data_IF_542224745765
#
_entry.id   IF_542224745765
#
_cell.length_a   1.000
_cell.length_b   1.000
_cell.length_c   1.000
_cell.angle_alpha   90.00
_cell.angle_beta   90.00
_cell.angle_gamma   90.00
#
_symmetry.space_group_name_H-M   'P 1'
#
loop_
_entity.id
_entity.type
_entity.pdbx_description
1 polymer ?
#
# COMPACT_ATOMS: atom_id res chain seq x y z
N UNK A 1 11.79 16.18 10.91
CA UNK A 1 10.57 15.72 10.90
C UNK A 1 10.29 15.21 12.51
N UNK A 2 8.73 15.44 12.76
CA UNK A 2 8.41 15.60 14.02
C UNK A 2 8.09 13.62 13.88
N UNK A 3 8.56 12.57 14.82
CA UNK A 3 8.03 11.45 14.74
C UNK A 3 6.49 11.09 15.17
N UNK A 4 5.82 12.28 15.93
CA UNK A 4 4.70 12.44 16.62
C UNK A 4 3.87 12.40 15.42
N UNK A 5 4.02 12.89 14.11
CA UNK A 5 3.24 12.78 13.13
C UNK A 5 3.06 11.48 12.61
N UNK A 6 4.13 10.82 12.19
CA UNK A 6 4.24 9.60 11.98
C UNK A 6 3.50 8.72 12.83
N UNK A 7 3.21 8.67 14.23
CA UNK A 7 2.79 7.54 14.77
C UNK A 7 0.98 7.85 15.07
N UNK A 8 0.83 8.95 14.34
CA UNK A 8 -0.78 8.76 14.71
C UNK A 8 -1.43 8.96 13.14
N UNK A 9 -2.22 8.34 13.04
CA UNK A 9 -2.54 7.52 11.55
C UNK A 9 -3.11 8.84 10.77
N UNK A 10 -4.05 9.60 11.12
CA UNK A 10 -4.50 11.23 10.74
C UNK A 10 -3.42 11.46 10.45
N UNK A 11 -2.26 11.96 11.68
CA UNK A 11 -1.10 13.22 11.42
C UNK A 11 0.10 12.22 10.31
N UNK A 12 0.01 10.95 9.63
CA UNK A 12 0.99 10.01 9.05
C UNK A 12 0.30 10.29 7.73
N UNK A 13 -0.64 10.11 7.56
CA UNK A 13 -1.72 10.29 6.28
C UNK A 13 -1.63 11.81 5.88
N UNK A 14 -2.06 12.87 6.64
CA UNK A 14 -1.61 13.85 6.11
C UNK A 14 -0.23 14.09 5.34
N UNK A 15 0.85 14.10 6.51
CA UNK A 15 2.08 14.16 6.01
C UNK A 15 2.65 13.52 4.63
N UNK A 16 1.99 12.05 4.24
CA UNK A 16 2.07 11.35 3.35
C UNK A 16 1.82 11.77 2.09
N UNK A 17 0.55 12.81 2.24
CA UNK A 17 0.00 13.23 1.49
C UNK A 17 0.82 14.53 0.53
N UNK A 18 0.91 15.36 1.23
CA UNK A 18 1.87 16.32 1.16
C UNK A 18 2.83 16.10 0.74
N UNK A 19 3.77 15.31 0.91
CA UNK A 19 5.06 15.08 0.46
C UNK A 19 4.95 14.08 -0.83
N UNK A 20 3.90 13.12 -0.88
CA UNK A 20 4.00 12.62 -2.29
C UNK A 20 2.57 13.14 -3.06
N UNK A 21 1.94 13.43 -2.32
CA UNK A 21 0.98 14.04 -3.62
C UNK A 21 0.14 12.39 -4.19
N UNK A 22 0.01 11.59 -3.65
CA UNK A 22 -0.61 10.27 -4.08
C UNK A 22 -0.02 10.13 -5.49
N UNK A 23 1.40 10.20 -5.53
CA UNK A 23 2.14 9.60 -7.09
C UNK A 23 2.42 8.15 -6.60
N UNK A 24 1.87 7.20 -6.93
CA UNK A 24 2.89 6.10 -6.39
C UNK A 24 4.41 5.67 -6.80
N UNK A 25 4.98 5.44 -6.16
CA UNK A 25 6.53 5.25 -6.07
C UNK A 25 7.38 4.25 -6.58
N UNK A 26 6.57 3.38 -7.24
CA UNK A 26 6.45 2.16 -7.82
C UNK A 26 6.55 2.14 -9.50
N UNK A 27 5.24 3.03 -9.95
CA UNK A 27 4.79 2.96 -10.74
C UNK A 27 4.51 4.65 -11.55
N UNK A 28 4.47 5.83 -10.80
CA UNK A 28 4.33 6.74 -11.76
C UNK A 28 2.94 6.60 -11.33
N UNK A 29 1.78 5.98 -10.91
CA UNK A 29 0.32 5.99 -11.18
C UNK A 29 -0.15 7.71 -10.34
N UNK A 30 -0.84 8.64 -10.52
CA UNK A 30 -1.67 9.68 -9.66
C UNK A 30 -2.55 9.10 -9.19
N UNK A 31 -2.49 9.37 -8.13
CA UNK A 31 -3.63 7.84 -7.46
C UNK A 31 -5.24 8.87 -7.13
N UNK A 32 -4.52 10.30 -6.83
CA UNK A 32 -5.56 11.53 -6.28
C UNK A 32 -6.00 11.70 -7.49
N UNK A 33 -5.63 11.72 -9.31
CA UNK A 33 -6.67 12.08 -9.76
C UNK A 33 -7.43 10.38 -10.01
N UNK A 34 -6.90 9.31 -9.96
CA UNK A 34 -8.07 8.38 -10.20
C UNK A 34 -9.00 8.54 -9.49
N UNK A 35 -8.68 8.92 -8.08
CA UNK A 35 -9.69 9.38 -7.14
C UNK A 35 -11.07 10.52 -7.37
N UNK A 36 -10.34 11.34 -8.21
CA UNK A 36 -10.86 12.57 -8.90
C UNK A 36 -11.95 12.22 -9.91
N UNK A 37 -11.41 11.17 -10.64
CA UNK A 37 -12.50 10.43 -11.54
C UNK A 37 -13.53 9.54 -10.99
N UNK A 38 -13.23 8.88 -10.51
CA UNK A 38 -14.16 8.17 -9.27
C UNK A 38 -14.98 8.61 -8.44
N UNK A 39 -15.03 9.64 -8.26
CA UNK A 39 -15.46 10.34 -7.30
C UNK A 39 -16.25 11.09 -8.55
N UNK A 40 -16.70 11.57 -9.73
CA UNK A 40 -17.43 11.77 -10.59
C UNK A 40 -18.50 10.73 -11.31
N UNK A 41 -18.07 9.70 -10.70
CA UNK A 41 -19.08 8.47 -11.14
C UNK A 41 -20.55 8.39 -10.53
N UNK A 42 -21.46 8.07 -11.16
CA UNK A 42 -23.12 8.67 -10.99
C UNK A 42 -23.20 7.27 -10.09
N UNK A 43 -23.40 6.35 -10.66
CA UNK A 43 -23.52 5.23 -10.27
C UNK A 43 -22.94 4.11 -9.79
N UNK A 44 -23.59 3.35 -8.25
CA UNK A 44 -22.83 2.37 -8.19
C UNK A 44 -21.82 1.56 -8.99
N UNK A 45 -23.03 1.06 -9.84
CA UNK A 45 -22.45 -0.07 -11.22
C UNK A 45 -20.54 0.47 -11.79
N UNK A 46 -21.02 1.85 -11.92
CA UNK A 46 -19.60 2.19 -12.60
C UNK A 46 -19.04 2.43 -12.14
N UNK A 47 -19.02 2.79 -10.50
CA UNK A 47 -18.25 2.63 -9.39
C UNK A 47 -17.33 1.38 -9.39
N UNK A 48 -17.74 0.28 -9.41
CA UNK A 48 -17.53 -0.92 -8.68
C UNK A 48 -16.55 -1.35 -10.75
N UNK A 49 -17.04 -1.47 -11.67
CA UNK A 49 -16.36 -1.33 -12.83
C UNK A 49 -14.97 -0.45 -12.69
N UNK A 50 -14.67 0.64 -12.60
CA UNK A 50 -13.56 1.44 -12.13
C UNK A 50 -13.16 1.20 -11.45
N UNK A 51 -13.12 0.29 -10.31
CA UNK A 51 -12.29 -0.46 -9.23
C UNK A 51 -11.70 -1.35 -9.95
N UNK A 52 -12.72 -2.18 -10.33
CA UNK A 52 -12.05 -3.76 -11.08
C UNK A 52 -11.23 -3.37 -12.14
N UNK A 53 -11.15 -2.20 -13.48
CA UNK A 53 -10.51 -1.66 -14.32
C UNK A 53 -8.95 -1.43 -13.47
N UNK A 54 -8.97 -0.92 -12.70
CA UNK A 54 -7.70 -0.15 -11.92
C UNK A 54 -7.12 -1.20 -10.70
N UNK A 55 -7.86 -2.30 -11.14
CA UNK A 55 -6.91 -3.45 -9.56
C UNK A 55 -7.46 -3.34 -8.60
N UNK A 56 -8.44 -2.67 -8.24
CA UNK A 56 -9.27 -2.44 -6.81
C UNK A 56 -10.00 -3.32 -6.68
N UNK A 57 -9.80 -3.81 -5.27
CA UNK A 57 -10.86 -4.67 -5.05
C UNK A 57 -12.39 -4.03 -4.19
N UNK A 58 -13.43 -4.27 -4.76
CA UNK A 58 -14.51 -3.80 -5.37
C UNK A 58 -15.24 -3.25 -3.72
N UNK A 59 -14.69 -4.34 -2.77
CA UNK A 59 -15.06 -4.30 -1.60
C UNK A 59 -14.11 -2.98 -1.06
N UNK A 60 -13.11 -2.70 -1.14
CA UNK A 60 -12.41 -1.73 -0.63
C UNK A 60 -13.07 -0.54 -0.67
N UNK A 61 -13.00 0.53 0.89
CA UNK A 61 -14.00 1.49 0.75
C UNK A 61 -12.75 2.50 0.18
N UNK A 62 -12.84 3.77 -0.59
CA UNK A 62 -12.95 4.98 -0.59
C UNK A 62 -11.26 5.21 -0.34
N UNK A 63 -10.14 4.12 -0.34
CA UNK A 63 -9.00 4.47 -0.43
C UNK A 63 -8.24 4.02 -2.11
N UNK A 64 -7.64 4.70 -2.52
CA UNK A 64 -6.64 4.51 -3.51
C UNK A 64 -5.19 4.41 -3.80
N UNK A 65 -4.90 4.58 -2.55
CA UNK A 65 -3.07 4.18 -2.20
C UNK A 65 -3.35 3.54 -1.02
N UNK A 66 -2.07 3.28 -0.58
CA UNK A 66 -1.63 2.25 0.46
C UNK A 66 -0.22 3.14 1.02
N UNK A 67 -0.14 3.49 2.06
CA UNK A 67 1.22 3.91 2.55
C UNK A 67 2.46 2.65 3.11
N UNK A 68 3.01 2.32 2.63
CA UNK A 68 4.39 0.89 3.10
C UNK A 68 5.45 1.31 3.29
N UNK A 69 5.84 0.57 4.12
CA UNK A 69 7.61 0.67 4.60
C UNK A 69 8.02 -0.19 3.42
N UNK A 70 9.48 0.50 3.29
CA UNK A 70 10.15 0.30 2.15
C UNK A 70 10.93 -0.71 2.38
N UNK A 71 11.58 -0.67 4.01
CA UNK A 71 12.25 -1.32 4.53
C UNK A 71 11.31 -2.13 5.72
N UNK A 72 10.38 -3.51 5.27
CA UNK A 72 9.73 -4.10 6.21
C UNK A 72 9.56 -4.44 7.61
N UNK A 73 8.54 -4.39 8.09
CA UNK A 73 8.80 -4.42 9.88
C UNK A 73 9.52 -5.20 10.56
N UNK A 74 9.23 -6.05 9.89
CA UNK A 74 9.74 -7.73 10.47
C UNK A 74 11.42 -7.91 9.88
N UNK A 75 11.83 -6.77 9.21
CA UNK A 75 13.00 -6.93 8.63
C UNK A 75 13.76 -5.40 9.52
N UNK A 76 13.37 -4.95 10.78
CA UNK A 76 13.46 -3.59 11.18
C UNK A 76 13.25 -2.38 10.74
N UNK A 77 12.65 -2.32 10.17
CA UNK A 77 11.65 -1.22 9.35
C UNK A 77 10.58 -0.59 10.67
N UNK A 78 10.42 -1.09 11.36
CA UNK A 78 9.43 -0.94 12.06
C UNK A 78 8.84 0.75 12.98
N UNK A 79 10.56 1.01 13.15
CA UNK A 79 10.26 2.17 14.12
C UNK A 79 11.11 3.12 13.51
N UNK A 80 11.51 3.31 12.20
CA UNK A 80 11.58 4.28 11.43
C UNK A 80 10.88 5.58 11.24
N UNK A 81 11.59 6.55 10.97
CA UNK A 81 10.75 7.47 10.03
C UNK A 81 10.44 7.58 8.90
N UNK A 82 9.70 8.81 8.19
CA UNK A 82 8.95 8.86 7.10
C UNK A 82 9.87 8.70 5.92
N UNK A 83 11.11 8.85 6.24
CA UNK A 83 11.74 8.19 5.54
C UNK A 83 11.76 6.87 4.89
N UNK A 84 11.48 5.99 6.07
CA UNK A 84 11.27 4.19 5.51
C UNK A 84 9.95 4.34 4.92
N UNK A 85 8.90 5.02 4.28
CA UNK A 85 7.73 5.32 4.22
C UNK A 85 7.60 5.61 2.50
N UNK A 86 6.58 4.83 1.70
CA UNK A 86 6.28 5.57 0.82
C UNK A 86 4.91 4.78 0.66
N UNK A 87 4.35 6.01 -0.69
CA UNK A 87 2.97 5.91 -1.20
C UNK A 87 3.09 4.66 -2.54
N UNK A 88 2.31 4.10 -2.42
CA UNK A 88 1.79 2.84 -3.20
C UNK A 88 0.78 2.71 -4.08
N UNK A 89 0.33 2.24 -5.02
CA UNK A 89 -1.22 2.53 -5.49
C UNK A 89 -1.56 1.03 -5.06
N UNK A 90 -2.86 0.51 -4.78
CA UNK A 90 -2.88 -1.07 -5.03
C UNK A 90 -2.96 -1.80 -5.59
N UNK A 91 -2.31 -1.56 -6.70
CA UNK A 91 -1.67 -2.87 -7.66
C UNK A 91 -0.27 -3.38 -7.52
N UNK A 92 0.40 -1.52 -6.95
CA UNK A 92 1.67 -2.29 -6.79
C UNK A 92 1.80 -2.58 -5.39
N UNK A 93 1.00 -2.07 -4.23
CA UNK A 93 1.18 -2.83 -3.19
C UNK A 93 1.00 -3.96 -2.95
N UNK A 94 -0.40 -4.05 -3.85
CA UNK A 94 -0.70 -5.64 -3.65
C UNK A 94 0.39 -6.98 -4.09
N UNK A 95 1.39 -6.53 -5.14
CA UNK A 95 2.31 -7.21 -6.02
C UNK A 95 3.66 -7.48 -4.65
N UNK A 96 3.63 -6.17 -4.12
CA UNK A 96 4.69 -5.96 -3.25
C UNK A 96 4.44 -7.05 -1.82
N UNK A 97 3.16 -6.77 -1.59
CA UNK A 97 2.75 -7.82 0.00
C UNK A 97 2.89 -9.44 -0.87
N UNK A 98 2.77 -9.92 -1.70
CA UNK A 98 3.01 -11.16 -2.41
C UNK A 98 4.25 -11.49 -2.67
N UNK A 99 4.71 -10.83 -3.00
CA UNK A 99 6.78 -11.06 -3.52
C UNK A 99 7.06 -10.98 -1.85
N UNK A 100 6.85 -10.33 -0.69
CA UNK A 100 7.51 -10.32 -0.07
C UNK A 100 6.89 -11.69 0.99
N UNK A 101 5.54 -12.03 0.88
CA UNK A 101 5.60 -13.46 1.16
C UNK A 101 5.73 -14.51 0.71
N UNK A 102 6.29 -14.73 -0.49
CA UNK A 102 6.73 -15.59 -1.16
C UNK A 102 8.56 -15.75 -0.73
N UNK A 103 8.90 -14.68 -0.55
CA UNK A 103 10.47 -14.14 0.02
C UNK A 103 10.31 -14.70 1.30
N UNK A 104 9.48 -14.49 2.42
CA UNK A 104 9.36 -15.35 3.60
C UNK A 104 9.38 -16.45 3.70
N UNK A 105 8.78 -17.35 2.47
CA UNK A 105 8.53 -18.62 2.67
C UNK A 105 9.46 -19.21 2.12
N UNK A 106 10.25 -18.90 1.54
CA UNK A 106 11.60 -19.58 0.47
C UNK A 106 12.59 -19.50 1.97
N UNK A 107 12.47 -18.05 2.50
CA UNK A 107 13.69 -18.51 3.44
C UNK A 107 13.13 -19.10 4.77
N UNK A 108 11.94 -19.56 5.24
CA UNK A 108 11.65 -20.73 5.70
C UNK A 108 12.08 -21.83 5.42
N UNK A 109 11.71 -22.40 4.02
CA UNK A 109 12.27 -23.59 3.52
C UNK A 109 13.99 -23.29 3.89
N UNK A 110 14.88 -22.54 2.98
CA UNK A 110 15.67 -22.73 3.14
C UNK A 110 16.30 -23.31 4.44
N UNK A 111 16.05 -22.26 5.54
CA UNK A 111 16.53 -22.24 6.94
C UNK A 111 16.11 -23.74 7.36
N UNK A 112 15.95 -24.64 6.91
CA UNK A 112 15.15 -25.88 7.29
C UNK A 112 14.22 -26.29 8.12
N UNK A 113 13.66 -25.46 8.70
CA UNK A 113 12.03 -25.11 8.87
C UNK A 113 10.88 -25.93 8.62
N UNK A 114 10.37 -26.73 9.41
CA UNK A 114 9.13 -27.30 8.88
C UNK A 114 8.21 -26.04 8.70
N UNK A 115 7.36 -25.99 7.13
CA UNK A 115 6.41 -25.36 6.81
C UNK A 115 5.12 -26.06 7.75
N UNK A 116 4.51 -25.43 8.59
CA UNK A 116 2.88 -25.82 9.33
C UNK A 116 2.26 -26.51 7.77
N UNK A 117 1.53 -27.52 8.36
CA UNK A 117 0.92 -28.06 7.16
C UNK A 117 -0.47 -26.97 6.86
N UNK A 118 -1.07 -26.24 5.60
CA UNK A 118 -1.90 -25.45 5.85
C UNK A 118 -0.97 -24.06 5.12
N UNK A 119 0.07 -23.99 5.34
CA UNK A 119 0.81 -22.63 4.77
C UNK A 119 1.28 -23.00 3.46
#
# INVERSE_FOLDING_TARGET
>A
MDLWVVRTGSGMARFMRKRDRGLCALCGLDCQALKRRYKKLLTKQERVAFKVQHGIPANRSGRFWDIDHIVPVVEGGGSSGPENLRTLCIPCHRRVTRELAAKRAQERRARGVAVPDGD
#
